data_IF_426009904634
#
_entry.id   IF_426009904634
#
_cell.length_a   1.000
_cell.length_b   1.000
_cell.length_c   1.000
_cell.angle_alpha   90.00
_cell.angle_beta   90.00
_cell.angle_gamma   90.00
#
_symmetry.space_group_name_H-M   'P 1'
#
loop_
_entity.id
_entity.type
_entity.pdbx_description
1 polymer ?
#
# COMPACT_ATOMS: atom_id res chain seq x y z
N UNK A 1 2.62 -12.13 7.22
CA UNK A 1 1.74 -11.00 6.61
C UNK A 1 1.86 -9.33 7.14
N UNK A 2 1.92 -8.70 6.82
CA UNK A 2 2.00 -6.98 6.70
C UNK A 2 0.80 -6.46 6.39
N UNK A 3 0.45 -5.53 7.27
CA UNK A 3 -0.75 -4.47 7.27
C UNK A 3 -0.17 -3.14 6.78
N UNK A 4 -0.09 -2.76 6.41
CA UNK A 4 -0.05 -0.96 6.38
C UNK A 4 -1.18 -0.39 5.99
N UNK A 5 -1.43 0.20 7.57
CA UNK A 5 -2.75 0.93 7.73
C UNK A 5 -2.56 2.72 8.05
N UNK A 6 -2.97 3.47 6.78
CA UNK A 6 -2.89 5.07 7.43
C UNK A 6 -1.94 5.85 7.35
N UNK A 7 -0.74 5.09 6.65
CA UNK A 7 1.05 5.51 6.97
C UNK A 7 1.14 5.95 5.49
N UNK A 8 1.10 5.73 4.52
CA UNK A 8 1.81 5.90 3.65
C UNK A 8 1.98 7.47 3.16
N UNK A 9 0.40 7.74 3.00
CA UNK A 9 0.01 9.51 2.48
C UNK A 9 1.27 10.43 3.17
N UNK A 10 1.76 9.56 4.46
CA UNK A 10 2.25 11.17 5.15
C UNK A 10 4.06 10.72 5.22
N UNK A 11 4.05 9.69 3.96
CA UNK A 11 5.82 9.64 3.93
C UNK A 11 6.07 10.19 2.69
N UNK A 12 7.15 10.67 2.39
CA UNK A 12 7.82 10.87 0.96
C UNK A 12 7.92 9.67 0.10
N UNK A 13 8.02 10.47 -1.21
CA UNK A 13 7.90 9.49 -1.90
C UNK A 13 9.12 8.42 -1.96
N UNK A 14 10.21 8.66 -1.80
CA UNK A 14 11.34 7.98 -1.26
C UNK A 14 11.34 7.26 0.01
N UNK A 15 10.78 7.58 0.84
CA UNK A 15 9.98 6.49 1.92
C UNK A 15 8.88 5.70 1.96
N UNK A 16 7.89 6.03 0.82
CA UNK A 16 7.38 4.88 0.33
C UNK A 16 7.61 3.47 -0.57
N UNK A 17 8.55 3.94 -0.89
CA UNK A 17 9.57 2.92 -1.75
C UNK A 17 10.10 2.45 -1.38
N UNK A 18 10.71 2.63 0.03
CA UNK A 18 11.88 2.21 1.41
C UNK A 18 10.68 1.57 1.93
N UNK A 19 9.77 2.03 2.20
CA UNK A 19 8.32 0.72 3.27
C UNK A 19 7.91 -0.45 2.03
N UNK A 20 7.74 -0.07 1.08
CA UNK A 20 7.51 -1.02 -0.46
C UNK A 20 8.46 -2.36 -0.18
N UNK A 21 9.51 -1.82 -0.52
CA UNK A 21 10.87 -2.66 -0.46
C UNK A 21 11.35 -3.40 0.87
N UNK A 22 11.27 -2.83 2.22
CA UNK A 22 11.48 -3.47 3.52
C UNK A 22 10.04 -4.10 3.06
N UNK A 23 8.58 -4.37 3.42
CA UNK A 23 7.82 -5.18 3.00
C UNK A 23 7.97 -5.60 2.25
N UNK A 24 8.20 -6.09 1.10
CA UNK A 24 8.95 -6.96 0.15
C UNK A 24 9.87 -7.99 0.85
N UNK A 25 10.95 -7.50 1.35
CA UNK A 25 12.17 -7.94 1.72
C UNK A 25 11.99 -8.69 2.89
N UNK A 26 10.80 -8.72 4.17
CA UNK A 26 9.87 -9.30 5.21
C UNK A 26 9.18 -10.18 4.87
N UNK A 27 8.17 -10.10 3.07
CA UNK A 27 7.28 -11.17 3.26
C UNK A 27 8.21 -12.39 2.44
N UNK A 28 7.72 -13.46 3.24
CA UNK A 28 8.03 -15.24 2.45
C UNK A 28 6.76 -14.93 1.42
N UNK A 29 7.27 -16.03 0.29
CA UNK A 29 6.42 -16.73 -0.97
C UNK A 29 5.19 -16.93 -0.41
N UNK A 30 4.49 -15.73 -0.66
CA UNK A 30 2.74 -16.55 -0.78
C UNK A 30 2.94 -15.81 0.79
N UNK A 31 3.23 -14.62 1.28
CA UNK A 31 2.79 -14.01 2.24
C UNK A 31 1.75 -12.97 1.39
N UNK A 32 1.31 -12.39 2.85
CA UNK A 32 0.15 -11.23 2.23
C UNK A 32 0.25 -9.86 2.49
N UNK A 33 0.41 -8.61 1.68
CA UNK A 33 0.33 -7.52 2.30
C UNK A 33 -0.56 -7.23 1.76
N UNK A 34 -1.30 -6.23 3.22
CA UNK A 34 -2.51 -5.47 2.97
C UNK A 34 -2.30 -4.39 3.41
N UNK A 35 -2.97 -2.91 2.27
CA UNK A 35 -3.04 -1.75 2.71
C UNK A 35 -4.28 -1.32 2.56
N UNK A 36 -4.57 -0.29 3.67
CA UNK A 36 -5.49 0.40 3.47
C UNK A 36 -5.69 1.83 3.73
N UNK A 37 -6.18 2.63 3.42
CA UNK A 37 -6.15 4.11 2.99
C UNK A 37 -7.34 4.98 3.15
N UNK A 38 -7.62 5.86 3.82
CA UNK A 38 -8.39 6.92 3.57
C UNK A 38 -8.34 7.61 2.07
N UNK A 39 -9.26 7.83 1.33
CA UNK A 39 -9.70 8.96 0.10
C UNK A 39 -9.73 9.96 0.08
N UNK A 40 -10.06 10.47 0.98
CA UNK A 40 -10.05 11.90 2.05
C UNK A 40 -8.92 12.34 1.84
N UNK A 41 -8.89 13.78 1.24
CA UNK A 41 -7.81 14.82 0.74
C UNK A 41 -7.61 15.53 2.50
N UNK A 42 -6.33 15.53 2.62
CA UNK A 42 -6.14 16.48 3.87
C UNK A 42 -4.69 17.50 3.81
N UNK A 43 -4.83 17.90 4.46
CA UNK A 43 -3.40 19.17 4.33
C UNK A 43 -2.17 18.96 4.25
N UNK A 44 -1.85 17.96 5.44
CA UNK A 44 -0.29 17.13 6.13
C UNK A 44 -0.08 15.95 5.02
N UNK A 45 -1.26 15.42 3.80
CA UNK A 45 -0.99 14.53 3.38
C UNK A 45 0.38 14.80 2.33
N UNK A 46 1.64 14.23 2.16
CA UNK A 46 2.38 14.04 0.58
C UNK A 46 2.16 13.26 -0.41
N UNK A 47 0.84 12.70 -0.61
CA UNK A 47 0.14 12.08 -1.29
C UNK A 47 -1.49 11.71 -0.85
N UNK A 48 -2.13 11.49 -1.73
CA UNK A 48 -3.83 10.63 -1.63
C UNK A 48 -3.40 9.15 -1.27
N UNK A 49 -4.26 8.61 -0.78
CA UNK A 49 -4.28 7.16 -0.05
C UNK A 49 -4.41 5.90 -1.65
N UNK A 50 -4.88 6.72 -3.30
CA UNK A 50 -4.80 5.90 -4.08
C UNK A 50 -3.68 5.94 -5.08
N UNK A 51 -3.10 7.03 -4.91
CA UNK A 51 -1.53 6.86 -5.27
C UNK A 51 -0.61 5.93 -4.56
N UNK A 52 -0.89 6.09 -3.60
CA UNK A 52 -0.24 5.20 -2.38
C UNK A 52 -0.28 3.46 -2.73
N UNK A 53 -1.09 3.39 -2.97
CA UNK A 53 -1.74 1.97 -3.46
C UNK A 53 -0.96 1.48 -4.85
N UNK A 54 -1.59 2.63 -6.02
CA UNK A 54 -1.46 2.36 -7.12
C UNK A 54 0.76 2.69 -7.23
N UNK A 55 1.50 2.89 -5.86
CA UNK A 55 2.54 2.69 -5.93
C UNK A 55 3.11 1.30 -5.43
N UNK A 56 2.43 0.51 -4.33
CA UNK A 56 2.45 -0.77 -4.07
C UNK A 56 2.23 -1.62 -4.96
N UNK A 57 1.26 -1.22 -5.86
CA UNK A 57 1.02 -2.26 -7.02
C UNK A 57 2.04 -2.07 -8.43
N UNK A 58 2.67 -1.20 -8.67
CA UNK A 58 3.98 -1.27 -9.16
C UNK A 58 4.70 -2.21 -9.41
N UNK A 59 4.82 -3.41 -7.90
CA UNK A 59 5.68 -4.09 -7.80
C UNK A 59 5.42 -5.41 -8.67
N UNK A 60 6.51 -5.62 -9.18
CA UNK A 60 6.15 -6.96 -9.90
C UNK A 60 6.42 -8.28 -9.66
N UNK A 61 6.70 -8.20 -8.26
CA UNK A 61 6.47 -9.26 -6.33
C UNK A 61 5.46 -9.21 -6.43
N UNK A 62 4.26 -9.00 -6.47
CA UNK A 62 2.93 -8.61 -6.03
C UNK A 62 1.85 -9.04 -6.45
N UNK A 63 0.89 -10.36 -6.03
CA UNK A 63 -0.18 -10.11 -7.19
C UNK A 63 -1.64 -9.87 -6.62
N UNK A 64 -2.36 -8.79 -7.29
CA UNK A 64 -3.60 -8.92 -6.71
C UNK A 64 -4.62 -9.76 -5.88
N UNK A 65 -5.18 -9.72 -4.99
CA UNK A 65 -6.06 -11.26 -4.43
C UNK A 65 -7.35 -10.43 -3.98
N UNK A 66 -7.15 -9.30 -3.64
CA UNK A 66 -8.36 -8.67 -2.88
C UNK A 66 -8.29 -6.76 -3.62
N UNK A 67 -9.22 -6.34 -3.91
CA UNK A 67 -9.40 -4.73 -4.63
C UNK A 67 -10.65 -4.26 -4.17
N UNK A 68 -10.86 -3.26 -2.93
CA UNK A 68 -11.96 -3.10 -2.38
C UNK A 68 -12.11 -1.75 -2.08
N UNK A 69 -13.13 -0.69 -2.96
CA UNK A 69 -12.80 0.66 -3.27
C UNK A 69 -14.19 1.33 -2.42
N UNK A 70 -14.36 1.97 -1.92
CA UNK A 70 -15.02 2.77 -1.00
C UNK A 70 -14.90 4.37 -1.71
N UNK A 71 -16.41 4.73 -1.14
CA UNK A 71 -16.39 6.69 -1.28
C UNK A 71 -15.30 6.86 -0.08
N UNK A 72 -14.97 6.68 1.27
CA UNK A 72 -14.10 6.99 2.20
C UNK A 72 -12.94 6.52 2.45
N UNK A 73 -12.67 5.10 1.69
CA UNK A 73 -11.33 4.01 2.15
C UNK A 73 -11.22 3.32 0.98
N UNK A 74 -10.04 2.55 0.67
CA UNK A 74 -9.78 2.08 -0.33
C UNK A 74 -8.77 0.56 0.56
N UNK A 75 -9.46 -0.46 0.42
CA UNK A 75 -8.65 -2.14 1.02
C UNK A 75 -7.85 -2.27 -0.46
N UNK A 76 -6.70 -2.85 -0.59
CA UNK A 76 -6.07 -3.87 -1.52
C UNK A 76 -4.92 -4.95 -0.75
N UNK A 77 -5.63 -6.14 -1.30
CA UNK A 77 -4.75 -7.32 -0.69
C UNK A 77 -3.48 -8.08 -1.69
N UNK A 78 -2.62 -7.63 -1.91
CA UNK A 78 -1.45 -8.89 -2.53
C UNK A 78 -0.96 -10.06 -1.71
N UNK A 79 -0.64 -10.69 -2.66
CA UNK A 79 -0.02 -11.48 -2.18
C UNK A 79 1.02 -11.54 -2.89
N UNK A 80 2.85 -12.07 -2.02
CA UNK A 80 4.10 -12.14 -2.61
C UNK A 80 4.00 -13.38 -3.16
N UNK A 81 4.70 -12.91 -4.52
CA UNK A 81 4.84 -14.20 -5.60
C UNK A 81 6.33 -14.77 -5.16
#
# INVERSE_FOLDING_TARGET
MIVVSELLYFLSAPDRAGVRDRALASLEPGGHLVAVHWRHAFAEAATDGDQAHAELAAASDLRPVVHHVESDFRLDVWRRR
#
